data_IF_050833872952
#
_entry.id   IF_050833872952
#
_cell.length_a   1.000
_cell.length_b   1.000
_cell.length_c   1.000
_cell.angle_alpha   90.00
_cell.angle_beta   90.00
_cell.angle_gamma   90.00
#
_symmetry.space_group_name_H-M   'P 1'
#
loop_
_entity.id
_entity.type
_entity.pdbx_description
1 polymer ?
#
# COMPACT_ATOMS: atom_id res chain seq x y z
N UNK A 1 -14.69 12.95 -11.12
CA UNK A 1 -14.93 11.54 -10.41
C UNK A 1 -15.48 10.94 -11.68
N UNK A 2 -16.54 11.41 -12.60
CA UNK A 2 -17.25 10.54 -13.26
C UNK A 2 -16.56 10.81 -14.94
N UNK A 3 -16.77 9.66 -15.59
CA UNK A 3 -16.52 10.37 -17.23
C UNK A 3 -17.76 10.95 -18.16
N UNK A 4 -17.16 11.50 -18.89
CA UNK A 4 -18.50 11.93 -19.66
C UNK A 4 -19.42 10.94 -20.06
N UNK A 5 -20.97 11.85 -19.89
CA UNK A 5 -22.30 10.96 -19.55
C UNK A 5 -22.47 10.38 -18.87
N UNK A 6 -21.54 9.76 -17.59
CA UNK A 6 -22.30 8.99 -16.10
C UNK A 6 -23.24 10.14 -15.60
N UNK A 7 -22.97 11.14 -15.95
CA UNK A 7 -24.28 12.53 -15.16
C UNK A 7 -25.31 12.16 -15.66
N UNK A 8 -25.57 12.38 -17.13
CA UNK A 8 -26.72 11.85 -17.76
C UNK A 8 -27.16 10.54 -17.81
N UNK A 9 -26.41 9.38 -17.54
CA UNK A 9 -27.18 8.28 -17.33
C UNK A 9 -27.77 8.38 -15.80
N UNK A 10 -26.88 8.77 -14.93
CA UNK A 10 -27.50 9.07 -13.74
C UNK A 10 -28.88 9.62 -13.44
N UNK A 11 -28.62 10.87 -14.17
CA UNK A 11 -29.82 11.77 -14.22
C UNK A 11 -31.60 11.08 -14.90
N UNK A 12 -30.64 10.07 -16.15
CA UNK A 12 -32.20 8.96 -16.88
C UNK A 12 -32.62 8.02 -15.74
N UNK A 13 -32.29 7.60 -14.18
CA UNK A 13 -32.79 7.35 -13.41
C UNK A 13 -33.71 7.89 -12.46
N UNK A 14 -34.10 9.40 -12.66
CA UNK A 14 -35.02 10.25 -12.05
C UNK A 14 -36.50 9.91 -12.90
N UNK A 15 -37.44 9.75 -12.62
CA UNK A 15 -39.00 9.64 -12.97
C UNK A 15 -39.37 11.16 -13.33
N UNK A 16 -39.93 11.17 -14.59
CA UNK A 16 -40.86 12.51 -15.46
C UNK A 16 -41.42 13.27 -14.30
N UNK A 17 -40.67 14.20 -13.64
CA UNK A 17 -41.60 15.29 -12.77
C UNK A 17 -40.62 15.77 -11.55
N UNK A 18 -39.75 14.85 -11.56
CA UNK A 18 -38.98 15.48 -10.53
C UNK A 18 -38.03 16.66 -10.40
N UNK A 19 -37.72 17.30 -10.07
CA UNK A 19 -36.57 18.03 -9.87
C UNK A 19 -35.76 18.09 -10.81
N UNK A 20 -35.18 18.69 -11.79
CA UNK A 20 -34.06 18.36 -12.90
C UNK A 20 -33.03 18.34 -12.19
N UNK A 21 -32.28 18.92 -10.97
CA UNK A 21 -31.17 19.13 -10.08
C UNK A 21 -31.60 18.55 -8.90
N UNK A 22 -32.31 17.59 -9.01
CA UNK A 22 -32.09 16.72 -7.54
C UNK A 22 -31.18 15.84 -7.06
N UNK A 23 -30.83 15.15 -8.25
CA UNK A 23 -29.61 14.25 -8.98
C UNK A 23 -28.10 15.10 -8.61
N UNK A 24 -28.49 16.68 -8.93
CA UNK A 24 -27.27 17.10 -8.71
C UNK A 24 -26.57 17.14 -6.93
N UNK A 25 -27.88 17.48 -6.51
CA UNK A 25 -27.81 17.43 -4.83
C UNK A 25 -27.83 16.44 -4.37
N UNK A 26 -28.11 15.39 -4.91
CA UNK A 26 -27.58 13.74 -4.09
C UNK A 26 -26.41 13.93 -4.48
N UNK A 27 -25.77 13.70 -5.56
CA UNK A 27 -24.24 13.52 -5.61
C UNK A 27 -23.71 14.48 -5.04
N UNK A 28 -23.89 16.31 -4.73
CA UNK A 28 -22.83 16.94 -3.93
C UNK A 28 -22.92 16.29 -2.76
N UNK A 29 -24.12 15.89 -1.90
CA UNK A 29 -24.47 15.25 -0.91
C UNK A 29 -23.35 14.49 -0.49
N UNK A 30 -23.97 13.69 -1.73
CA UNK A 30 -22.86 11.96 -1.29
C UNK A 30 -20.97 12.45 -1.77
N UNK A 31 -20.80 13.25 -2.30
CA UNK A 31 -19.23 13.71 -2.49
C UNK A 31 -19.13 14.23 -1.12
N UNK A 32 -19.56 15.41 -0.88
CA UNK A 32 -19.40 15.86 0.41
C UNK A 32 -18.81 15.03 1.91
N UNK A 33 -19.92 13.98 2.04
CA UNK A 33 -19.69 12.93 2.40
C UNK A 33 -18.18 12.17 2.58
N UNK A 34 -17.87 12.08 3.34
CA UNK A 34 -16.16 11.35 3.51
C UNK A 34 -16.81 9.68 3.56
N UNK A 35 -17.53 8.98 4.20
CA UNK A 35 -17.86 7.92 4.55
C UNK A 35 -18.21 7.03 3.20
N UNK A 36 -19.32 7.98 2.80
CA UNK A 36 -19.85 7.62 1.50
C UNK A 36 -18.87 7.61 0.33
N UNK A 37 -18.05 8.64 0.16
CA UNK A 37 -16.65 8.46 -0.99
C UNK A 37 -15.85 6.83 -0.53
N UNK A 38 -15.39 6.51 0.76
CA UNK A 38 -14.79 5.45 0.62
C UNK A 38 -15.20 4.34 0.58
N UNK A 39 -16.92 4.74 0.64
CA UNK A 39 -17.38 3.04 0.25
C UNK A 39 -17.70 3.06 -1.07
N UNK A 40 -17.59 4.41 -1.98
CA UNK A 40 -17.54 4.39 -3.42
C UNK A 40 -16.38 3.88 -3.83
N UNK A 41 -15.45 4.46 -3.15
CA UNK A 41 -13.87 3.95 -3.79
C UNK A 41 -13.43 2.34 -3.63
N UNK A 42 -14.19 2.24 -2.10
CA UNK A 42 -13.82 0.52 -1.66
C UNK A 42 -14.18 -0.24 -2.80
N UNK A 43 -15.44 0.00 -3.05
CA UNK A 43 -16.39 -1.05 -4.29
C UNK A 43 -15.70 -0.94 -5.27
N UNK A 44 -15.43 0.59 -6.00
CA UNK A 44 -14.81 0.82 -7.47
C UNK A 44 -13.50 -0.37 -7.60
N UNK A 45 -12.46 0.31 -6.16
CA UNK A 45 -11.03 -0.68 -5.98
C UNK A 45 -11.02 -2.23 -6.21
N UNK A 46 -12.41 -2.66 -5.27
CA UNK A 46 -12.70 -4.14 -5.64
C UNK A 46 -13.43 -4.85 -6.62
N UNK A 47 -13.82 -3.89 -7.69
CA UNK A 47 -14.21 -4.14 -8.60
C UNK A 47 -13.39 -4.42 -9.99
N UNK A 48 -12.45 -3.55 -9.74
CA UNK A 48 -10.85 -3.07 -10.37
C UNK A 48 -9.90 -4.02 -10.36
N UNK A 49 -9.87 -4.72 -8.96
CA UNK A 49 -8.65 -6.28 -8.64
C UNK A 49 -9.34 -7.39 -9.19
N UNK A 50 -10.97 -7.25 -8.92
CA UNK A 50 -11.58 -8.35 -9.15
C UNK A 50 -11.51 -8.84 -11.23
N UNK A 51 -11.95 -7.65 -11.82
CA UNK A 51 -11.32 -7.53 -13.12
C UNK A 51 -9.92 -7.69 -13.62
N UNK A 52 -9.21 -7.24 -12.84
CA UNK A 52 -7.42 -7.38 -13.11
C UNK A 52 -7.16 -8.83 -13.01
N UNK A 53 -7.58 -9.36 -11.87
CA UNK A 53 -7.37 -10.81 -11.44
C UNK A 53 -8.39 -11.69 -12.82
N UNK A 54 -9.35 -11.01 -13.04
CA UNK A 54 -10.00 -11.98 -14.37
C UNK A 54 -9.77 -12.49 -15.39
N UNK A 55 -8.76 -11.00 -15.80
CA UNK A 55 -8.33 -11.30 -17.16
C UNK A 55 -6.67 -11.47 -17.12
N UNK A 56 -6.23 -11.65 -15.76
CA UNK A 56 -4.62 -11.68 -15.77
C UNK A 56 -4.47 -13.38 -16.58
N UNK A 57 -4.90 -14.39 -16.52
CA UNK A 57 -5.04 -15.62 -17.22
C UNK A 57 -4.70 -15.38 -18.59
N UNK A 58 -5.64 -14.59 -18.68
CA UNK A 58 -5.96 -14.24 -20.63
C UNK A 58 -4.52 -13.34 -20.91
N UNK A 59 -4.13 -12.84 -20.57
CA UNK A 59 -3.19 -12.51 -20.71
C UNK A 59 -1.27 -12.60 -21.12
N UNK A 60 -1.43 -13.80 -20.81
CA UNK A 60 -0.31 -14.99 -20.62
C UNK A 60 -0.13 -15.14 -22.43
N UNK A 61 -1.08 -14.91 -23.05
CA UNK A 61 -0.72 -15.06 -24.36
C UNK A 61 -1.19 -13.91 -25.37
N UNK A 62 -1.18 -13.13 -25.04
CA UNK A 62 -1.07 -11.64 -25.41
C UNK A 62 0.21 -11.85 -26.15
N UNK A 63 0.67 -10.94 -27.39
CA UNK A 63 2.08 -10.24 -27.25
C UNK A 63 2.41 -9.06 -26.82
N UNK A 64 3.97 -9.61 -26.42
CA UNK A 64 4.35 -8.77 -25.50
C UNK A 64 3.70 -7.10 -25.22
N UNK A 65 3.61 -6.18 -26.15
CA UNK A 65 3.30 -5.02 -26.12
C UNK A 65 1.78 -5.03 -25.74
N UNK A 66 1.11 -6.03 -25.79
CA UNK A 66 -0.33 -5.54 -25.18
C UNK A 66 -0.49 -6.18 -23.99
N UNK A 67 0.85 -7.26 -23.32
CA UNK A 67 0.67 -7.88 -21.70
C UNK A 67 1.21 -6.49 -21.05
N UNK A 68 2.20 -5.49 -22.06
CA UNK A 68 3.00 -4.29 -20.58
C UNK A 68 1.86 -3.46 -20.55
N UNK A 69 0.84 -3.14 -21.73
CA UNK A 69 0.18 -1.74 -21.60
C UNK A 69 -0.80 -2.75 -20.61
N UNK A 70 -1.41 -4.14 -20.90
CA UNK A 70 -2.39 -4.29 -19.65
C UNK A 70 -1.96 -4.16 -18.06
N UNK A 71 -0.29 -4.63 -18.14
CA UNK A 71 0.03 -4.37 -16.56
C UNK A 71 0.49 -2.92 -16.51
N UNK A 72 0.38 -1.96 -17.24
CA UNK A 72 0.71 -0.72 -16.72
C UNK A 72 -0.66 -0.40 -16.62
N UNK A 73 -1.99 -0.41 -17.14
CA UNK A 73 -3.50 0.02 -16.67
C UNK A 73 -3.50 -0.58 -14.91
N UNK A 74 -3.28 -1.54 -15.03
CA UNK A 74 -3.58 -2.32 -13.49
C UNK A 74 -2.40 -1.50 -12.70
N UNK A 75 -1.39 -1.70 -12.88
CA UNK A 75 -0.64 -0.88 -11.64
C UNK A 75 -0.86 0.62 -11.69
N UNK A 76 -1.28 1.18 -12.57
CA UNK A 76 -2.09 2.80 -12.73
C UNK A 76 -3.40 2.66 -12.11
N UNK A 77 -4.51 1.83 -12.32
CA UNK A 77 -5.21 1.85 -11.60
C UNK A 77 -5.02 1.77 -10.17
N UNK A 78 -4.14 0.94 -9.53
CA UNK A 78 -3.41 0.74 -8.09
C UNK A 78 -3.51 1.64 -7.54
N UNK A 79 -2.68 2.66 -8.01
CA UNK A 79 -2.28 4.39 -7.48
C UNK A 79 -3.25 4.31 -6.91
N UNK A 80 -4.69 5.05 -7.52
CA UNK A 80 -5.44 5.61 -6.61
C UNK A 80 -6.45 5.34 -5.11
N UNK A 81 -5.20 4.00 -4.37
CA UNK A 81 -5.23 3.78 -3.02
C UNK A 81 -3.91 4.65 -2.55
N UNK A 82 -2.73 5.32 -3.61
CA UNK A 82 -1.70 6.24 -3.20
C UNK A 82 -1.92 7.44 -1.78
N UNK A 83 -2.94 8.12 -2.60
CA UNK A 83 -3.52 9.58 -1.38
C UNK A 83 -4.95 9.19 -0.82
N UNK A 84 -5.30 7.93 -0.86
CA UNK A 84 -6.55 7.90 -0.20
C UNK A 84 -7.05 6.32 0.77
N UNK A 85 -5.41 5.97 1.33
CA UNK A 85 -5.47 5.11 2.31
C UNK A 85 -6.35 4.89 3.60
N UNK A 86 -7.61 4.22 3.41
CA UNK A 86 -8.25 4.05 4.21
C UNK A 86 -8.39 2.56 4.82
N UNK A 87 -8.16 1.90 6.09
CA UNK A 87 -8.58 0.69 6.61
C UNK A 87 -10.23 1.12 6.78
N UNK A 88 -10.82 0.12 5.57
CA UNK A 88 -11.99 -0.36 6.33
C UNK A 88 -12.22 -0.77 7.29
N UNK A 89 -13.69 -1.02 8.72
CA UNK A 89 -13.68 -1.45 9.79
C UNK A 89 -13.34 -2.86 9.71
N UNK A 90 -13.40 -3.66 8.97
CA UNK A 90 -12.90 -4.58 8.82
C UNK A 90 -12.81 -5.36 7.30
N UNK A 91 -11.81 -6.32 7.26
CA UNK A 91 -11.25 -6.64 6.45
C UNK A 91 -11.46 -8.04 6.04
N UNK A 92 -11.09 -8.56 4.86
CA UNK A 92 -11.21 -9.78 4.09
C UNK A 92 -9.76 -10.09 4.23
N UNK A 93 -8.86 -11.40 5.21
CA UNK A 93 -7.95 -11.73 4.59
C UNK A 93 -7.38 -13.07 4.29
N UNK A 94 -6.69 -13.33 3.42
CA UNK A 94 -6.21 -15.00 3.34
C UNK A 94 -5.04 -15.56 4.50
N UNK A 95 -5.60 -16.21 4.81
CA UNK A 95 -5.51 -16.87 6.40
C UNK A 95 -4.10 -17.67 5.90
N UNK A 96 -3.08 -18.09 6.40
CA UNK A 96 -2.32 -19.56 6.37
C UNK A 96 -2.60 -20.40 7.08
N UNK A 97 -3.09 -21.66 6.78
CA UNK A 97 -3.19 -22.80 7.87
C UNK A 97 -2.12 -23.34 8.82
N UNK A 98 -0.96 -22.99 8.27
CA UNK A 98 0.62 -23.21 8.90
C UNK A 98 1.20 -22.05 9.08
N UNK A 99 0.88 -20.74 9.56
CA UNK A 99 0.87 -19.71 9.97
C UNK A 99 1.10 -19.74 11.57
N UNK A 100 1.62 -18.75 12.11
CA UNK A 100 2.20 -18.52 13.24
C UNK A 100 0.98 -17.36 13.93
N UNK A 101 -0.12 -17.96 15.09
CA UNK A 101 -0.90 -17.05 15.38
C UNK A 101 -0.58 -16.12 16.20
N UNK A 102 -1.20 -14.81 15.98
CA UNK A 102 -0.97 -13.90 16.78
C UNK A 102 -1.96 -12.88 17.36
N UNK A 103 -1.97 -11.56 18.90
CA UNK A 103 -3.08 -11.16 19.46
C UNK A 103 -2.30 -9.44 19.17
N UNK A 104 -1.31 -9.46 18.60
CA UNK A 104 -1.03 -7.74 18.40
C UNK A 104 -1.70 -7.67 16.58
N UNK A 105 -2.20 -8.48 15.75
CA UNK A 105 -2.25 -7.67 14.46
C UNK A 105 -3.52 -6.87 14.90
N UNK A 106 -3.79 -6.12 13.69
CA UNK A 106 -4.95 -4.75 14.16
C UNK A 106 -5.68 -5.02 13.86
N UNK A 107 -6.31 -6.40 12.65
CA UNK A 107 -7.33 -6.96 12.75
C UNK A 107 -7.43 -7.94 13.21
N UNK A 108 -8.12 -8.69 14.29
CA UNK A 108 -8.28 -10.19 14.75
C UNK A 108 -9.48 -10.58 14.90
N UNK A 109 -9.42 -12.32 14.38
CA UNK A 109 -10.92 -12.73 14.66
C UNK A 109 -11.97 -12.61 15.94
N UNK A 110 -13.17 -13.22 16.00
CA UNK A 110 -13.73 -13.29 17.35
C UNK A 110 -12.96 -13.58 18.77
N UNK A 111 -11.98 -14.82 18.14
CA UNK A 111 -11.19 -15.06 19.68
C UNK A 111 -9.91 -13.94 19.43
N UNK A 112 -10.17 -12.97 19.07
CA UNK A 112 -8.88 -12.03 19.39
C UNK A 112 -7.57 -12.63 19.10
N UNK A 113 -7.53 -13.21 17.39
CA UNK A 113 -6.23 -13.68 16.79
C UNK A 113 -6.32 -13.75 15.38
N UNK A 114 -5.30 -13.77 15.24
CA UNK A 114 -4.96 -13.63 13.93
C UNK A 114 -3.73 -14.67 12.98
N UNK A 115 -3.90 -15.24 12.12
CA UNK A 115 -2.87 -16.28 11.90
C UNK A 115 -2.26 -15.61 10.69
N UNK A 116 -0.69 -16.17 10.12
CA UNK A 116 0.06 -15.67 9.25
C UNK A 116 1.17 -15.89 9.28
N UNK A 117 1.77 -16.17 7.81
CA UNK A 117 2.95 -16.96 8.07
C UNK A 117 4.07 -15.91 7.39
N UNK A 118 4.86 -15.53 8.18
CA UNK A 118 5.68 -14.77 8.39
C UNK A 118 6.94 -15.47 7.78
N UNK A 119 7.97 -14.81 6.36
CA UNK A 119 8.82 -15.22 5.90
C UNK A 119 10.64 -14.21 5.94
N UNK A 120 11.68 -15.22 5.55
CA UNK A 120 12.57 -14.86 5.50
C UNK A 120 13.16 -13.75 6.56
N UNK A 121 12.88 -11.96 6.32
CA UNK A 121 13.45 -11.20 8.02
C UNK A 121 12.11 -10.70 8.23
N UNK A 122 10.65 -11.16 8.00
CA UNK A 122 9.63 -10.28 8.72
C UNK A 122 9.28 -10.82 10.09
N UNK A 123 9.89 -12.12 10.43
CA UNK A 123 9.57 -12.05 11.93
C UNK A 123 10.58 -11.10 12.65
N UNK A 124 11.35 -11.32 12.16
CA UNK A 124 12.68 -10.90 13.28
C UNK A 124 12.56 -9.40 13.28
N UNK A 125 11.67 -8.54 11.90
CA UNK A 125 11.70 -6.77 11.82
C UNK A 125 10.20 -6.66 12.99
N UNK A 126 9.34 -7.95 12.91
CA UNK A 126 8.25 -7.41 14.09
C UNK A 126 8.64 -7.52 15.55
N UNK A 127 9.62 -8.79 15.81
CA UNK A 127 10.26 -8.72 17.40
C UNK A 127 10.84 -7.59 17.38
N UNK A 128 11.66 -7.05 16.58
CA UNK A 128 12.21 -5.68 16.64
C UNK A 128 10.95 -4.59 17.44
N UNK A 129 10.20 -4.31 16.28
CA UNK A 129 8.84 -3.29 16.30
C UNK A 129 8.27 -3.49 17.90
N UNK A 130 7.88 -5.09 17.84
CA UNK A 130 7.54 -5.17 19.59
C UNK A 130 8.33 -4.32 20.56
N UNK A 131 9.31 -4.74 20.39
CA UNK A 131 9.87 -4.02 21.52
C UNK A 131 10.08 -2.61 22.11
N UNK A 132 9.76 -2.10 20.94
CA UNK A 132 9.72 -0.58 21.15
C UNK A 132 8.40 -0.24 22.42
N UNK A 133 8.47 0.45 22.61
CA UNK A 133 8.11 1.11 24.16
C UNK A 133 6.45 1.40 23.98
N UNK A 134 6.24 2.08 22.50
CA UNK A 134 5.59 2.54 21.99
C UNK A 134 4.70 2.04 20.71
N UNK A 135 4.73 0.81 20.43
CA UNK A 135 4.37 -0.27 20.02
C UNK A 135 2.82 -0.52 20.14
N UNK A 136 1.71 -0.50 19.72
CA UNK A 136 0.54 -0.74 19.84
C UNK A 136 0.54 -2.14 19.15
N UNK A 137 0.31 -2.56 17.65
CA UNK A 137 0.24 -3.31 16.96
C UNK A 137 0.85 -2.97 15.37
N UNK A 138 0.75 -4.26 14.55
CA UNK A 138 0.84 -4.43 13.20
C UNK A 138 -0.31 -4.42 12.33
N UNK A 139 0.06 -4.37 11.05
CA UNK A 139 -1.23 -4.67 9.63
C UNK A 139 -0.28 -5.55 9.03
N UNK A 140 -0.38 -6.28 8.90
CA UNK A 140 -0.37 -7.48 7.10
C UNK A 140 -0.42 -6.76 6.07
N UNK A 141 -0.17 -5.90 5.17
CA UNK A 141 -0.58 -5.33 4.00
C UNK A 141 -0.67 -6.28 2.67
N UNK A 142 -1.24 -7.47 2.78
CA UNK A 142 -1.62 -8.16 1.85
C UNK A 142 -1.60 -7.70 0.40
N UNK A 143 -0.82 -8.50 -0.62
CA UNK A 143 -1.09 -7.99 -1.77
C UNK A 143 -2.13 -8.59 -2.43
N UNK A 144 -3.07 -7.64 -3.30
CA UNK A 144 -4.02 -7.60 -4.62
C UNK A 144 -4.96 -7.58 -3.28
N UNK A 145 -5.28 -7.30 -2.35
CA UNK A 145 -6.53 -7.20 -1.65
C UNK A 145 -7.22 -5.42 -1.70
N UNK A 146 -8.37 -4.99 -2.26
CA UNK A 146 -9.27 -4.00 -2.05
C UNK A 146 -8.77 -3.11 -0.96
N UNK A 147 -8.51 -3.40 -0.14
CA UNK A 147 -8.02 -2.43 1.31
C UNK A 147 -6.03 -2.17 1.43
N UNK A 148 -5.64 -3.13 0.79
CA UNK A 148 -4.19 -2.84 1.00
C UNK A 148 -3.55 -1.79 0.05
N UNK A 149 -2.55 -1.30 0.55
CA UNK A 149 -1.86 -0.52 0.21
C UNK A 149 -0.68 -0.77 -0.95
N UNK A 150 -0.97 -0.16 -2.36
CA UNK A 150 -0.47 -0.55 -3.20
C UNK A 150 0.38 0.55 -3.72
N UNK A 151 2.13 0.38 -4.10
CA UNK A 151 2.55 1.82 -4.50
C UNK A 151 3.50 1.17 -5.62
N UNK A 152 2.73 1.63 -7.09
CA UNK A 152 3.72 1.12 -8.51
C UNK A 152 4.99 1.86 -8.13
N UNK A 153 5.63 0.96 -9.14
CA UNK A 153 7.61 1.23 -9.09
C UNK A 153 7.84 0.74 -10.84
N UNK A 154 8.00 1.54 -11.35
CA UNK A 154 9.22 1.36 -12.80
C UNK A 154 10.11 0.27 -12.95
N UNK A 155 10.12 -0.96 -13.20
CA UNK A 155 11.00 -1.94 -13.57
C UNK A 155 11.38 -2.34 -14.72
N UNK A 156 12.25 -1.42 -15.11
CA UNK A 156 12.79 -1.65 -16.96
C UNK A 156 11.93 -1.17 -17.08
N UNK A 157 11.05 -1.61 -18.71
CA UNK A 157 9.98 -0.82 -19.31
C UNK A 157 8.50 -1.33 -18.70
N UNK A 158 8.61 -1.66 -17.13
CA UNK A 158 6.91 -2.06 -16.95
C UNK A 158 7.14 -1.14 -15.74
N UNK A 159 5.62 -1.27 -15.46
CA UNK A 159 5.04 -0.28 -14.19
C UNK A 159 4.58 -1.44 -13.36
N UNK A 160 5.16 -1.92 -11.92
CA UNK A 160 4.69 -3.26 -11.61
C UNK A 160 4.19 -2.29 -10.21
N UNK A 161 3.34 -3.14 -9.36
CA UNK A 161 2.65 -2.54 -8.33
C UNK A 161 3.26 -3.40 -6.95
N UNK A 162 3.54 -2.87 -6.00
CA UNK A 162 4.58 -3.32 -5.27
C UNK A 162 3.50 -2.68 -3.90
N UNK A 163 3.50 -4.19 -3.11
CA UNK A 163 2.26 -3.15 -1.39
C UNK A 163 3.50 -4.17 -0.31
N UNK A 164 4.46 -2.84 0.01
CA UNK A 164 5.41 -3.04 1.18
C UNK A 164 4.45 -3.81 2.10
N UNK A 165 5.15 -4.69 3.00
CA UNK A 165 4.81 -6.06 3.69
C UNK A 165 4.16 -5.41 5.37
N UNK A 166 4.68 -4.14 5.86
CA UNK A 166 3.79 -4.30 7.04
C UNK A 166 3.68 -2.08 7.04
N UNK A 167 2.17 -2.77 7.70
CA UNK A 167 2.22 -1.06 8.56
C UNK A 167 1.61 -1.39 10.19
N UNK A 168 2.91 -0.51 11.07
CA UNK A 168 2.96 -0.37 12.38
C UNK A 168 2.28 0.62 12.97
N UNK A 169 1.64 0.12 13.69
CA UNK A 169 0.95 1.29 14.51
C UNK A 169 1.14 1.71 16.24
N UNK A 170 1.81 2.69 16.08
CA UNK A 170 2.25 3.05 17.60
C UNK A 170 2.07 4.46 18.18
N UNK A 171 2.52 4.01 19.24
CA UNK A 171 1.58 6.01 20.27
C UNK A 171 2.34 7.10 19.82
N UNK A 172 1.88 8.47 19.46
CA UNK A 172 2.90 9.90 19.25
C UNK A 172 3.44 10.31 20.28
N UNK A 173 2.92 9.69 21.55
CA UNK A 173 3.13 10.41 22.73
C UNK A 173 2.67 11.51 23.37
N UNK A 174 1.18 11.98 22.45
CA UNK A 174 0.24 12.96 22.63
C UNK A 174 -1.07 12.44 22.71
N UNK A 175 -1.23 11.04 22.92
CA UNK A 175 -2.33 10.45 23.02
C UNK A 175 -3.00 10.58 21.53
N UNK A 176 -2.24 10.24 20.73
CA UNK A 176 -2.71 10.28 19.48
C UNK A 176 -1.86 8.64 18.62
N UNK A 177 -1.58 8.67 17.48
CA UNK A 177 -1.14 7.29 16.95
C UNK A 177 -0.08 7.93 15.84
N UNK A 178 1.23 6.85 15.82
CA UNK A 178 2.28 7.26 14.44
C UNK A 178 1.41 5.51 13.75
N UNK A 179 2.22 5.91 12.42
CA UNK A 179 2.13 4.79 11.54
C UNK A 179 3.28 4.69 10.92
N UNK A 180 3.57 3.82 10.82
CA UNK A 180 4.91 3.46 9.77
C UNK A 180 4.79 2.46 8.80
N UNK A 181 5.52 2.51 7.79
CA UNK A 181 5.36 1.82 6.38
C UNK A 181 6.86 1.14 5.89
N UNK A 182 6.84 -0.10 6.37
CA UNK A 182 7.84 -1.29 7.07
C UNK A 182 7.88 -2.27 5.78
N UNK A 183 9.18 -2.42 4.74
CA UNK A 183 9.64 -3.19 3.56
C UNK A 183 10.43 -4.21 4.24
N UNK A 184 11.04 -5.51 4.69
CA UNK A 184 12.24 -5.76 4.84
C UNK A 184 11.97 -6.70 3.51
N UNK A 185 13.47 -5.87 3.04
CA UNK A 185 13.79 -6.49 1.72
C UNK A 185 15.09 -7.10 1.26
N UNK A 186 15.06 -8.13 0.62
CA UNK A 186 16.58 -8.61 1.09
C UNK A 186 17.23 -8.03 -0.27
N UNK A 187 18.67 -8.22 -0.21
CA UNK A 187 19.56 -7.32 -0.79
C UNK A 187 19.68 -8.26 -2.00
N UNK A 188 19.86 -9.67 -2.40
CA UNK A 188 19.80 -10.26 -3.54
C UNK A 188 18.66 -10.35 -4.04
N UNK A 189 18.06 -9.23 -4.04
CA UNK A 189 16.73 -8.73 -5.18
C UNK A 189 16.89 -7.70 -6.15
N UNK A 190 16.70 -8.01 -7.23
CA UNK A 190 17.44 -7.19 -8.51
C UNK A 190 16.52 -6.28 -8.57
N UNK A 191 15.22 -5.69 -8.33
CA UNK A 191 14.02 -4.90 -8.10
C UNK A 191 14.25 -3.69 -6.62
N UNK A 192 15.39 -4.21 -5.99
CA UNK A 192 15.71 -3.41 -4.54
C UNK A 192 15.73 -1.67 -4.97
N UNK A 193 16.39 -1.04 -5.49
CA UNK A 193 16.62 0.20 -6.25
C UNK A 193 14.91 0.95 -6.49
N UNK A 194 14.77 0.15 -7.74
CA UNK A 194 13.19 0.47 -8.01
C UNK A 194 12.12 0.62 -7.63
N UNK A 195 11.97 -0.24 -6.32
CA UNK A 195 10.83 -0.15 -5.07
C UNK A 195 11.39 0.85 -4.10
N UNK A 196 12.91 1.08 -3.81
CA UNK A 196 13.27 2.54 -3.12
C UNK A 196 13.00 3.42 -3.42
N UNK A 197 13.18 3.95 -4.83
CA UNK A 197 12.74 4.84 -5.38
C UNK A 197 11.50 5.33 -5.03
N UNK A 198 10.58 4.00 -5.75
CA UNK A 198 8.69 4.49 -5.60
C UNK A 198 8.72 4.81 -4.13
N UNK A 199 8.89 4.03 -2.68
CA UNK A 199 8.98 4.43 -1.59
C UNK A 199 9.52 5.93 -1.41
N UNK A 200 10.68 6.37 -1.78
CA UNK A 200 11.25 7.60 -1.63
C UNK A 200 10.09 8.92 -2.53
N UNK A 201 9.57 8.26 -3.67
CA UNK A 201 8.63 9.33 -4.17
C UNK A 201 7.51 9.23 -3.19
N UNK A 202 6.78 8.17 -3.12
CA UNK A 202 5.71 7.84 -1.91
C UNK A 202 5.85 9.07 -1.18
N UNK A 203 6.76 9.24 -0.22
CA UNK A 203 7.30 9.61 0.60
C UNK A 203 7.59 11.13 0.74
N UNK A 204 7.60 11.97 -0.35
CA UNK A 204 7.55 13.17 -1.29
C UNK A 204 6.04 13.88 -0.54
N UNK A 205 5.20 13.07 -1.18
CA UNK A 205 3.81 13.23 -1.08
C UNK A 205 2.47 12.72 -0.26
N UNK A 206 3.26 11.74 0.26
CA UNK A 206 2.12 11.03 1.45
C UNK A 206 2.95 11.41 2.69
N UNK A 207 2.11 12.51 3.97
CA UNK A 207 2.50 12.86 5.32
C UNK A 207 1.49 11.50 6.21
N UNK A 208 1.07 10.84 5.84
CA UNK A 208 0.45 10.12 6.69
C UNK A 208 1.28 8.76 7.44
N UNK A 209 2.43 9.03 7.08
CA UNK A 209 3.39 8.17 7.47
C UNK A 209 4.25 8.60 8.41
N UNK A 210 4.61 8.30 9.43
CA UNK A 210 6.03 9.02 10.26
C UNK A 210 6.83 8.12 10.09
N UNK A 211 7.05 6.66 9.28
CA UNK A 211 8.14 6.61 8.99
C UNK A 211 7.71 5.29 7.82
N UNK A 212 8.43 5.82 6.80
CA UNK A 212 8.74 4.54 5.57
C UNK A 212 9.77 4.01 5.13
N UNK A 213 9.91 2.73 5.51
CA UNK A 213 11.64 2.30 5.72
C UNK A 213 11.39 1.63 5.27
N UNK A 214 12.96 0.95 4.35
CA UNK A 214 13.00 -0.42 3.86
C UNK A 214 14.18 -0.78 5.23
N UNK A 215 14.42 -2.27 5.34
CA UNK A 215 14.78 -2.82 5.95
C UNK A 215 15.80 -3.50 5.22
N UNK A 216 17.05 -4.21 5.75
CA UNK A 216 18.08 -4.97 5.43
C UNK A 216 18.27 -5.16 7.15
N UNK A 217 18.81 -6.88 6.91
CA UNK A 217 19.54 -7.91 7.92
C UNK A 217 21.13 -7.23 7.91
N UNK A 218 21.01 -6.86 8.91
CA UNK A 218 22.76 -6.66 9.36
C UNK A 218 23.09 -7.19 10.66
N UNK A 219 24.22 -7.91 10.43
CA UNK A 219 24.32 -9.14 11.92
C UNK A 219 22.78 -9.69 12.34
N UNK A 220 22.48 -9.21 13.64
CA UNK A 220 21.60 -9.54 14.70
C UNK A 220 19.92 -8.58 14.53
N UNK A 221 20.71 -7.25 13.93
CA UNK A 221 19.40 -6.46 13.56
C UNK A 221 19.39 -6.01 12.26
N UNK A 222 18.38 -5.19 12.49
CA UNK A 222 17.37 -5.12 10.61
C UNK A 222 18.33 -3.53 10.57
N UNK A 223 18.76 -2.96 9.97
CA UNK A 223 19.16 -1.90 9.27
C UNK A 223 18.08 -0.64 8.55
N UNK A 224 17.92 0.02 9.20
CA UNK A 224 16.54 0.85 8.46
C UNK A 224 17.40 1.83 7.48
N UNK A 225 16.41 2.21 6.60
CA UNK A 225 16.51 3.48 5.60
C UNK A 225 15.11 3.80 5.11
N UNK A 226 15.22 5.19 6.07
CA UNK A 226 14.11 5.71 6.28
C UNK A 226 13.69 6.97 5.13
N UNK A 227 12.81 6.86 4.49
CA UNK A 227 12.58 7.60 3.29
C UNK A 227 11.98 8.96 3.57
N UNK A 228 11.24 9.04 5.09
CA UNK A 228 10.89 10.17 5.32
C UNK A 228 11.73 11.21 5.52
N UNK A 229 13.43 10.80 5.71
CA UNK A 229 14.37 12.02 6.07
C UNK A 229 14.75 12.13 4.56
N UNK A 230 14.51 13.94 3.99
CA UNK A 230 15.01 14.51 2.80
C UNK A 230 16.40 13.87 2.48
N UNK A 231 17.24 14.17 3.08
CA UNK A 231 18.83 13.73 2.95
C UNK A 231 18.73 12.27 2.36
N UNK A 232 18.20 11.21 2.96
CA UNK A 232 18.18 9.77 2.51
C UNK A 232 17.50 9.90 1.30
N UNK A 233 15.63 10.50 0.68
CA UNK A 233 15.20 10.29 0.17
C UNK A 233 15.69 11.01 -1.23
N UNK A 234 16.78 11.78 -1.02
CA UNK A 234 17.26 12.38 -2.33
C UNK A 234 18.24 11.83 -2.80
N UNK A 235 19.27 11.11 -2.16
CA UNK A 235 20.60 10.42 -2.84
C UNK A 235 19.92 8.83 -3.07
N UNK A 236 18.55 8.52 -2.16
CA UNK A 236 18.22 7.32 -3.50
C UNK A 236 17.74 7.64 -4.56
N UNK A 237 16.95 8.83 -4.65
CA UNK A 237 16.45 8.89 -5.96
C UNK A 237 17.63 9.22 -7.17
N UNK A 238 18.56 9.58 -6.66
CA UNK A 238 19.73 10.24 -7.41
C UNK A 238 20.83 8.73 -7.63
N UNK A 239 20.72 7.56 -7.59
CA UNK A 239 21.33 6.48 -7.33
C UNK A 239 21.14 5.88 -9.12
N UNK A 240 21.59 5.41 -9.65
CA UNK A 240 21.59 5.02 -10.87
C UNK A 240 21.75 3.53 -10.60
N UNK A 241 21.99 2.44 -9.75
CA UNK A 241 22.74 1.37 -10.14
C UNK A 241 22.23 0.55 -8.27
N UNK A 242 21.87 -0.66 -8.67
CA UNK A 242 22.17 -1.59 -7.06
C UNK A 242 22.99 -1.67 -6.09
N UNK A 243 23.83 -1.05 -6.65
CA UNK A 243 25.16 -0.87 -5.75
C UNK A 243 25.83 0.57 -5.06
N UNK A 244 25.21 1.66 -6.44
CA UNK A 244 24.82 3.20 -5.66
C UNK A 244 23.95 2.74 -4.57
N UNK A 245 22.64 2.50 -4.85
CA UNK A 245 21.35 2.19 -3.88
C UNK A 245 22.26 1.24 -2.40
N UNK A 246 22.85 0.32 -2.59
CA UNK A 246 23.35 -1.10 -1.32
C UNK A 246 24.13 0.05 -0.65
N UNK A 247 25.32 1.36 -1.31
CA UNK A 247 26.44 1.98 -0.85
C UNK A 247 25.01 3.03 0.38
N UNK A 248 24.36 4.04 -0.31
CA UNK A 248 23.23 4.83 0.37
C UNK A 248 22.91 3.92 1.49
N UNK A 249 22.45 2.33 1.41
CA UNK A 249 22.04 1.88 2.35
C UNK A 249 22.87 1.45 3.40
N UNK A 250 24.44 1.33 3.50
CA UNK A 250 25.25 1.11 3.92
C UNK A 250 25.60 2.42 4.79
N UNK A 251 25.21 3.56 4.19
CA UNK A 251 25.78 5.04 4.94
C UNK A 251 24.97 5.34 5.93
N UNK A 252 23.61 5.59 5.14
CA UNK A 252 22.51 6.27 5.93
C UNK A 252 21.36 5.20 6.60
N UNK A 253 21.73 4.09 6.57
CA UNK A 253 20.96 3.06 7.26
C UNK A 253 21.01 3.20 8.51
N UNK A 254 20.42 3.47 10.19
CA UNK A 254 20.14 3.32 10.65
C UNK A 254 19.63 2.38 11.73
N UNK A 255 19.93 2.07 13.08
CA UNK A 255 19.59 0.81 14.03
C UNK A 255 18.46 1.47 14.38
N UNK A 256 17.03 0.58 15.19
CA UNK A 256 15.86 1.47 15.53
C UNK A 256 16.83 1.17 17.24
N UNK A 257 16.59 2.28 17.87
CA UNK A 257 17.27 2.60 19.46
C UNK A 257 16.00 1.98 20.36
#
# INVERSE_FOLDING_TARGET
LCGEGIGDKYADLYEDGEDEYAYMYDVILYAADQHQRDLLMGYAKGEFERLADLYRPKTKHLQENYRLQYNNLVAQGSTVSKHLFHLPETINVDLDNDGNTCTDHLFVNAEGTATFKLKGWEPQTLDEERKHPQYICWLRNQDRKPWALCIPYECGNETKRFYPDFIIVRHDGNNGYDFSLLEPHRDDKTDNLPKAKALAKYAQDCLSFSRIQMLRKKGDRMLRLDFCKLAVRSKVLNCVTEDDFSAVFNTEGEFDI
#
